data_IF_384722132433
#
_entry.id   IF_384722132433
#
_cell.length_a   1.000
_cell.length_b   1.000
_cell.length_c   1.000
_cell.angle_alpha   90.00
_cell.angle_beta   90.00
_cell.angle_gamma   90.00
#
_symmetry.space_group_name_H-M   'P 1'
#
loop_
_entity.id
_entity.type
_entity.pdbx_description
1 polymer ?
#
# COMPACT_ATOMS: atom_id res chain seq x y z
N UNK A 1 -14.10 17.97 -4.93
CA UNK A 1 -12.91 17.53 -3.69
C UNK A 1 -11.88 18.80 -4.03
N UNK A 2 -11.01 19.11 -3.21
CA UNK A 2 -9.92 20.36 -3.39
C UNK A 2 -9.03 19.20 -3.23
N UNK A 3 -8.43 19.26 -5.16
CA UNK A 3 -6.81 18.74 -5.12
C UNK A 3 -5.85 18.65 -3.95
N UNK A 4 -6.15 19.88 -3.13
CA UNK A 4 -5.29 20.42 -1.81
C UNK A 4 -4.98 19.34 -0.62
N UNK A 5 -6.03 19.04 -0.90
CA UNK A 5 -6.12 17.72 0.73
C UNK A 5 -5.34 16.16 -0.27
N UNK A 6 -5.09 15.90 -0.97
CA UNK A 6 -5.04 15.05 -1.93
C UNK A 6 -3.56 14.47 -1.83
N UNK A 7 -2.57 15.89 -2.04
CA UNK A 7 -1.11 15.53 -2.69
C UNK A 7 0.06 16.15 -1.86
N UNK A 8 -0.16 15.93 0.08
CA UNK A 8 0.94 16.28 0.25
C UNK A 8 2.48 15.35 -0.04
N UNK A 9 3.46 15.84 -0.24
CA UNK A 9 4.71 15.07 -0.76
C UNK A 9 5.62 15.82 -0.04
N UNK A 10 6.51 14.53 0.17
CA UNK A 10 7.65 14.85 1.23
C UNK A 10 7.91 14.13 1.87
N UNK A 11 8.76 14.08 2.98
CA UNK A 11 9.85 12.91 4.22
C UNK A 11 8.07 12.81 4.84
N UNK A 12 8.34 11.40 5.14
CA UNK A 12 7.27 10.69 5.86
C UNK A 12 6.72 11.32 7.14
N UNK A 13 7.90 11.81 8.04
CA UNK A 13 8.07 12.44 9.44
C UNK A 13 7.22 14.09 9.04
N UNK A 14 7.47 14.45 7.89
CA UNK A 14 6.88 15.86 7.95
C UNK A 14 5.72 16.33 7.48
N UNK A 15 4.85 15.18 6.82
CA UNK A 15 3.87 15.46 5.87
C UNK A 15 2.73 14.33 6.59
N UNK A 16 2.91 13.20 6.88
CA UNK A 16 2.14 12.28 7.83
C UNK A 16 1.59 13.66 9.39
N UNK A 17 1.70 13.78 10.22
CA UNK A 17 1.38 14.79 10.87
C UNK A 17 0.50 15.66 10.75
N UNK A 18 0.65 16.16 9.26
CA UNK A 18 -0.67 16.84 8.42
C UNK A 18 -1.45 16.84 7.75
N UNK A 19 -1.89 15.46 7.67
CA UNK A 19 -3.20 14.32 6.99
C UNK A 19 -4.21 14.71 8.27
N UNK A 20 -5.00 14.53 7.70
CA UNK A 20 -6.56 14.55 8.61
C UNK A 20 -6.63 13.17 8.64
N UNK A 21 -6.80 12.37 9.18
CA UNK A 21 -6.98 10.75 9.32
C UNK A 21 -8.50 10.58 8.65
N UNK A 22 -9.33 11.53 8.49
CA UNK A 22 -10.37 10.99 8.35
C UNK A 22 -10.65 11.72 6.45
N UNK A 23 -9.60 12.34 6.19
CA UNK A 23 -10.13 12.37 4.35
C UNK A 23 -8.75 11.81 3.60
N UNK A 24 -7.10 11.66 4.64
CA UNK A 24 -6.53 10.55 3.74
C UNK A 24 -6.77 9.88 2.64
N UNK A 25 -6.66 9.52 1.95
CA UNK A 25 -6.83 8.11 1.17
C UNK A 25 -6.07 7.36 0.96
N UNK A 26 -7.20 6.24 0.53
CA UNK A 26 -6.20 5.05 0.27
C UNK A 26 -6.16 4.30 -1.01
N UNK A 27 -5.19 3.74 -1.47
CA UNK A 27 -4.32 3.68 -2.95
C UNK A 27 -5.45 3.70 -3.57
N UNK A 28 -6.95 2.63 -3.81
CA UNK A 28 -7.48 2.44 -4.20
C UNK A 28 -8.47 3.71 -5.00
N UNK A 29 -8.48 4.14 -3.64
CA UNK A 29 -9.18 5.28 -3.68
C UNK A 29 -8.76 6.78 -5.10
N UNK A 30 -7.66 7.27 -4.34
CA UNK A 30 -7.05 7.83 -5.37
C UNK A 30 -6.57 7.56 -6.91
N UNK A 31 -6.65 6.04 -6.88
CA UNK A 31 -7.02 5.44 -8.56
C UNK A 31 -7.82 5.98 -9.04
N UNK A 32 -9.52 5.56 -8.00
CA UNK A 32 -10.40 6.49 -8.70
C UNK A 32 -9.85 7.58 -9.52
N UNK A 33 -10.09 8.39 -8.61
CA UNK A 33 -9.65 9.90 -8.64
C UNK A 33 -8.66 10.16 -9.66
N UNK A 34 -7.42 9.31 -9.83
CA UNK A 34 -6.53 9.13 -11.02
C UNK A 34 -7.48 8.86 -12.47
N UNK A 35 -8.26 8.00 -12.97
CA UNK A 35 -8.44 7.74 -13.99
C UNK A 35 -10.11 8.91 -14.31
N UNK A 36 -10.56 9.00 -13.35
CA UNK A 36 -11.26 10.22 -13.56
C UNK A 36 -10.74 11.27 -14.23
N UNK A 37 -9.89 11.82 -13.80
CA UNK A 37 -9.35 13.12 -14.26
C UNK A 37 -8.74 12.84 -15.68
N UNK A 38 -8.26 11.68 -16.20
CA UNK A 38 -7.40 11.26 -17.41
C UNK A 38 -8.35 11.28 -18.66
N UNK A 39 -9.72 10.97 -18.14
CA UNK A 39 -10.69 11.88 -19.58
C UNK A 39 -10.70 13.16 -19.49
N UNK A 40 -9.61 14.04 -19.22
CA UNK A 40 -9.54 15.45 -19.08
C UNK A 40 -7.90 15.72 -20.06
N UNK A 41 -8.31 15.29 -21.06
CA UNK A 41 -6.85 15.96 -21.86
C UNK A 41 -5.59 15.83 -21.64
N UNK A 42 -4.80 14.43 -21.98
CA UNK A 42 -3.32 14.15 -21.35
C UNK A 42 -2.38 15.11 -20.81
N UNK A 43 -2.10 16.85 -21.45
CA UNK A 43 -0.81 17.07 -21.18
C UNK A 43 -1.62 18.20 -19.71
N UNK A 44 -2.84 18.07 -19.13
CA UNK A 44 -3.35 19.01 -18.26
C UNK A 44 -3.31 17.97 -16.84
N UNK A 45 -3.35 17.03 -16.93
CA UNK A 45 -3.13 15.43 -15.32
C UNK A 45 -2.69 15.75 -14.00
N UNK A 46 -2.52 16.27 -13.39
CA UNK A 46 -1.89 16.76 -12.48
C UNK A 46 -2.05 15.22 -11.41
N UNK A 47 -2.77 14.81 -11.52
CA UNK A 47 -2.78 13.46 -10.15
C UNK A 47 -1.86 12.58 -10.44
N UNK A 48 -2.31 12.09 -12.08
CA UNK A 48 -1.38 10.59 -12.86
C UNK A 48 0.28 11.33 -13.07
N UNK A 49 0.57 12.31 -12.59
CA UNK A 49 1.72 12.72 -12.27
C UNK A 49 2.64 13.09 -11.23
N UNK A 50 1.60 12.33 -9.87
CA UNK A 50 2.53 12.93 -8.66
C UNK A 50 1.91 11.27 -8.25
N UNK A 51 3.47 11.02 -6.85
CA UNK A 51 2.88 10.12 -6.01
C UNK A 51 2.35 10.53 -5.07
N UNK A 52 1.74 9.51 -4.15
CA UNK A 52 1.11 9.93 -2.69
C UNK A 52 1.39 8.82 -1.67
N UNK A 53 1.37 9.69 -0.47
CA UNK A 53 1.08 8.80 0.87
C UNK A 53 -0.08 8.19 0.65
N UNK A 54 -0.32 7.18 1.34
CA UNK A 54 -1.75 6.43 1.35
C UNK A 54 -1.91 5.95 2.79
N UNK A 55 -3.45 6.01 2.85
CA UNK A 55 -3.76 5.84 4.37
C UNK A 55 -4.00 3.67 4.80
N UNK A 56 -3.53 3.24 3.54
CA UNK A 56 -3.60 2.09 3.97
C UNK A 56 -2.03 1.38 4.88
N UNK A 57 -2.86 0.39 5.81
CA UNK A 57 -1.71 -0.05 6.73
C UNK A 57 -1.35 -1.35 6.54
N UNK A 58 0.02 -1.19 5.99
CA UNK A 58 0.59 -2.53 6.08
C UNK A 58 1.21 -2.63 7.29
N UNK A 59 0.91 -4.02 7.56
CA UNK A 59 1.45 -4.71 9.18
C UNK A 59 1.71 -6.07 8.93
N UNK A 60 2.84 -6.10 9.24
CA UNK A 60 3.50 -7.64 9.10
C UNK A 60 3.51 -8.47 10.36
N UNK A 61 3.18 -9.60 10.54
CA UNK A 61 4.01 -10.51 11.54
C UNK A 61 3.95 -12.07 11.27
N UNK A 62 4.57 -13.08 12.44
CA UNK A 62 4.73 -14.37 11.68
C UNK A 62 3.61 -15.09 12.33
N UNK A 63 2.91 -16.06 11.77
CA UNK A 63 1.93 -16.58 12.20
C UNK A 63 1.95 -18.32 11.98
N UNK A 64 2.14 -19.29 12.42
CA UNK A 64 2.48 -20.78 12.14
C UNK A 64 3.49 -20.93 10.84
N UNK A 65 4.99 -20.10 11.58
CA UNK A 65 6.01 -19.81 10.76
C UNK A 65 6.09 -19.11 9.17
N UNK A 66 4.77 -18.34 8.85
CA UNK A 66 4.55 -18.06 7.73
C UNK A 66 4.99 -16.23 7.54
N UNK A 67 4.95 -15.47 6.80
CA UNK A 67 5.07 -14.35 6.93
C UNK A 67 3.56 -13.70 6.40
N UNK A 68 3.06 -13.27 7.14
CA UNK A 68 1.24 -12.48 6.96
C UNK A 68 1.52 -10.75 6.54
N UNK A 69 0.86 -10.59 5.47
CA UNK A 69 0.47 -9.00 5.43
C UNK A 69 -1.09 -8.96 5.52
N UNK A 70 -1.34 -8.09 6.95
CA UNK A 70 -2.53 -7.35 7.29
C UNK A 70 -2.67 -6.18 6.44
N UNK A 71 -3.23 -5.45 5.66
CA UNK A 71 -3.82 -4.58 4.96
C UNK A 71 -5.30 -3.74 5.75
N UNK A 72 -4.71 -3.11 7.12
CA UNK A 72 -5.41 -2.44 7.81
C UNK A 72 -5.66 -1.39 6.01
N UNK A 73 -7.60 -0.53 7.41
CA UNK A 73 -7.73 0.57 6.88
C UNK A 73 -7.55 1.79 7.66
N UNK A 74 -8.03 2.92 7.37
CA UNK A 74 -7.36 4.11 8.07
C UNK A 74 -8.33 3.88 9.86
N UNK A 75 -9.33 3.41 9.62
CA UNK A 75 -9.56 3.01 11.56
C UNK A 75 -8.41 2.38 12.38
N UNK A 76 -8.12 0.92 11.32
CA UNK A 76 -6.74 0.44 11.89
C UNK A 76 -5.10 0.74 11.78
N UNK A 77 -5.36 1.85 11.30
CA UNK A 77 -3.77 2.11 10.72
C UNK A 77 -3.59 2.74 12.39
N UNK A 78 -2.19 2.29 12.51
CA UNK A 78 -1.85 2.40 14.06
C UNK A 78 -0.96 3.44 13.87
N UNK A 79 0.37 4.10 12.89
CA UNK A 79 0.82 5.03 12.55
C UNK A 79 0.46 6.34 12.88
N UNK A 80 -0.71 6.70 12.85
CA UNK A 80 -2.13 7.59 13.05
C UNK A 80 -2.22 7.81 14.08
N UNK A 81 -2.72 6.47 14.96
CA UNK A 81 -2.70 6.50 16.55
C UNK A 81 -1.61 7.04 17.53
N UNK A 82 -0.70 6.64 16.40
CA UNK A 82 0.69 7.16 17.21
C UNK A 82 1.87 7.69 16.46
N UNK A 83 1.20 8.81 15.79
CA UNK A 83 2.33 9.84 14.70
C UNK A 83 3.45 9.87 15.00
N UNK A 84 3.77 10.60 16.07
CA UNK A 84 5.23 10.76 16.53
C UNK A 84 6.16 10.22 17.18
N UNK A 85 6.00 8.87 17.60
CA UNK A 85 6.42 7.58 17.53
C UNK A 85 6.39 6.49 16.69
N UNK A 86 6.00 6.17 15.75
CA UNK A 86 5.84 6.11 14.60
C UNK A 86 6.38 6.13 13.39
N UNK A 87 6.48 7.60 13.24
CA UNK A 87 7.02 8.38 12.34
C UNK A 87 9.06 8.58 12.57
N UNK A 88 9.41 8.20 13.82
CA UNK A 88 10.82 8.49 14.17
C UNK A 88 11.02 7.11 13.92
N UNK A 89 10.37 5.76 14.36
CA UNK A 89 11.10 4.64 14.58
C UNK A 89 10.57 4.73 12.71
N UNK A 90 10.36 4.31 11.91
CA UNK A 90 10.03 4.67 10.55
C UNK A 90 10.80 5.08 9.99
N UNK A 91 11.44 6.37 10.35
CA UNK A 91 12.93 7.08 9.53
C UNK A 91 14.03 6.67 10.02
N UNK A 92 14.10 6.26 11.48
CA UNK A 92 15.41 5.54 12.30
C UNK A 92 15.67 4.03 12.15
N UNK A 93 14.92 3.52 12.11
CA UNK A 93 14.64 1.83 11.82
C UNK A 93 13.93 1.14 10.51
N UNK A 94 13.76 2.16 10.29
CA UNK A 94 12.76 1.80 8.67
C UNK A 94 11.65 0.93 9.45
N UNK A 95 11.17 0.23 10.20
CA UNK A 95 10.23 -0.12 10.46
C UNK A 95 9.45 0.91 11.82
N UNK A 96 7.75 0.60 12.25
CA UNK A 96 7.51 1.05 13.07
C UNK A 96 6.90 -0.57 13.86
N UNK A 97 7.75 -0.60 15.49
CA UNK A 97 7.61 -2.01 15.90
C UNK A 97 6.26 -1.43 17.12
N UNK A 98 5.10 -2.73 16.93
CA UNK A 98 4.30 -2.83 17.55
C UNK A 98 4.02 -3.83 18.47
N UNK A 99 3.87 -3.49 19.94
CA UNK A 99 4.58 -4.83 20.99
C UNK A 99 2.99 -4.90 21.85
N UNK A 100 2.28 -4.08 21.78
CA UNK A 100 0.74 -4.51 22.68
C UNK A 100 0.26 -4.86 21.69
N UNK A 101 -0.21 -6.14 21.99
CA UNK A 101 -1.18 -7.74 21.74
C UNK A 101 -2.47 -6.78 21.35
N UNK A 102 -2.84 -5.86 21.95
CA UNK A 102 -4.10 -5.35 21.92
C UNK A 102 -4.82 -4.71 20.49
N UNK A 103 -3.27 -3.82 19.96
CA UNK A 103 -3.19 -2.67 19.42
C UNK A 103 -2.80 -3.66 17.87
N UNK A 104 -2.20 -5.09 18.13
CA UNK A 104 -2.07 -5.74 16.91
C UNK A 104 -3.33 -6.91 17.09
N UNK A 105 -4.27 -7.24 17.92
CA UNK A 105 -5.60 -7.92 17.92
C UNK A 105 -6.78 -6.93 17.07
N UNK A 106 -6.37 -5.91 17.19
CA UNK A 106 -7.59 -4.66 16.78
C UNK A 106 -7.55 -4.86 15.14
N UNK A 107 -6.32 -4.62 14.29
CA UNK A 107 -6.14 -5.10 13.76
C UNK A 107 -6.53 -6.30 12.57
N UNK A 108 -6.16 -7.10 13.25
CA UNK A 108 -5.99 -8.25 12.94
C UNK A 108 -7.35 -8.62 13.19
N UNK A 109 -8.21 -8.35 14.15
CA UNK A 109 -9.84 -8.89 13.91
C UNK A 109 -10.59 -7.83 13.31
N UNK A 110 -10.10 -6.69 13.00
CA UNK A 110 -10.92 -5.70 11.98
C UNK A 110 -11.54 -6.22 10.77
N UNK A 111 -13.17 -6.45 10.73
CA UNK A 111 -13.77 -6.79 9.17
C UNK A 111 -12.82 -5.93 8.01
N UNK A 112 -12.08 -4.85 8.09
CA UNK A 112 -11.60 -3.95 6.99
C UNK A 112 -10.26 -4.65 6.84
N UNK A 113 -9.63 -5.15 7.31
CA UNK A 113 -8.81 -5.49 7.09
C UNK A 113 -8.69 -6.92 5.99
N UNK A 114 -7.45 -6.19 5.21
CA UNK A 114 -7.07 -7.57 4.24
C UNK A 114 -5.94 -8.65 5.13
N UNK A 115 -6.12 -10.04 5.33
CA UNK A 115 -5.49 -10.81 5.65
C UNK A 115 -4.54 -11.65 4.44
N UNK A 116 -2.88 -11.66 3.90
CA UNK A 116 -2.63 -12.10 3.09
C UNK A 116 -1.26 -13.01 3.41
N UNK A 117 -1.32 -14.22 3.47
CA UNK A 117 0.11 -14.83 3.54
C UNK A 117 0.78 -14.81 2.47
N UNK A 118 1.96 -14.05 2.95
CA UNK A 118 3.28 -13.72 1.69
C UNK A 118 3.34 -14.86 0.65
N UNK A 119 3.87 -16.36 0.76
CA UNK A 119 4.09 -16.92 0.69
C UNK A 119 3.41 -17.33 -0.77
N UNK A 120 1.56 -17.32 -0.69
CA UNK A 120 0.36 -17.37 -1.60
C UNK A 120 0.70 -16.24 -2.56
N UNK A 121 1.98 -15.01 -2.91
CA UNK A 121 1.97 -14.25 -3.19
C UNK A 121 2.79 -14.47 -4.84
N UNK A 122 3.19 -15.51 -4.87
CA UNK A 122 4.72 -15.84 -5.92
C UNK A 122 5.32 -15.33 -6.26
N UNK A 123 5.67 -14.11 -4.82
CA UNK A 123 6.72 -13.07 -5.54
C UNK A 123 7.96 -13.31 -6.02
N UNK A 124 8.79 -12.10 -6.50
CA UNK A 124 9.71 -12.14 -7.04
C UNK A 124 10.90 -11.16 -6.06
N UNK A 125 11.86 -11.84 -6.03
CA UNK A 125 12.98 -11.21 -4.65
C UNK A 125 13.22 -9.93 -5.58
N UNK A 126 13.19 -8.39 -4.88
CA UNK A 126 14.28 -7.29 -5.44
C UNK A 126 15.56 -6.68 -4.85
N UNK A 127 15.25 -7.45 -2.97
CA UNK A 127 16.22 -7.33 -2.88
C UNK A 127 16.52 -7.62 -1.16
N UNK A 128 17.18 -7.73 -0.41
CA UNK A 128 17.23 -8.75 1.20
C UNK A 128 15.92 -7.93 1.81
N UNK A 129 15.43 -6.88 1.76
CA UNK A 129 14.36 -5.79 2.44
C UNK A 129 12.75 -5.86 1.20
N UNK A 130 12.76 -6.23 0.07
CA UNK A 130 11.66 -6.25 -0.82
C UNK A 130 11.41 -7.13 -1.90
N UNK A 131 10.19 -7.51 -1.53
CA UNK A 131 9.79 -8.22 -2.97
C UNK A 131 8.38 -7.52 -3.76
N UNK A 132 8.30 -8.27 -4.62
CA UNK A 132 7.36 -7.78 -5.83
C UNK A 132 6.22 -8.78 -6.64
N UNK A 133 5.35 -8.60 -6.82
CA UNK A 133 4.59 -9.44 -7.99
C UNK A 133 4.41 -8.09 -8.67
N UNK A 134 4.31 -8.62 -10.20
CA UNK A 134 3.65 -7.99 -11.49
C UNK A 134 2.68 -8.39 -11.86
N UNK A 135 1.78 -7.27 -12.10
CA UNK A 135 0.34 -6.94 -12.85
C UNK A 135 0.48 -6.41 -14.39
N UNK A 136 -0.12 -7.31 -15.40
CA UNK A 136 0.08 -6.90 -16.50
C UNK A 136 -1.35 -5.96 -16.38
N UNK A 137 -0.92 -4.71 -16.94
CA UNK A 137 -1.72 -3.90 -17.47
C UNK A 137 -3.21 -4.70 -18.64
N UNK A 138 -2.89 -5.50 -19.37
CA UNK A 138 -3.74 -6.16 -20.28
C UNK A 138 -4.21 -7.84 -20.22
N UNK A 139 -3.34 -8.28 -19.32
CA UNK A 139 -3.24 -9.88 -19.07
C UNK A 139 -3.54 -10.18 -17.30
N UNK A 140 -4.40 -9.21 -16.35
CA UNK A 140 -4.20 -9.41 -15.46
C UNK A 140 -5.30 -10.54 -14.82
N UNK A 141 -6.07 -11.48 -15.48
CA UNK A 141 -6.58 -12.53 -15.23
C UNK A 141 -5.69 -13.55 -15.16
N UNK A 142 -3.83 -13.45 -15.46
CA UNK A 142 -3.10 -14.40 -15.13
C UNK A 142 -2.87 -14.58 -13.52
N UNK A 143 -3.25 -13.41 -12.80
CA UNK A 143 -3.23 -13.55 -11.41
C UNK A 143 -3.39 -14.82 -10.21
N UNK A 144 -3.09 -15.20 -9.49
CA UNK A 144 -3.36 -15.83 -8.94
C UNK A 144 -4.43 -15.05 -7.87
N UNK A 145 -5.57 -16.33 -7.13
CA UNK A 145 -6.27 -15.74 -6.16
C UNK A 145 -6.01 -14.70 -4.86
N UNK A 146 -4.65 -14.73 -4.37
CA UNK A 146 -4.08 -14.06 -3.31
C UNK A 146 -3.92 -12.97 -4.03
N UNK A 147 -3.13 -12.67 -5.03
CA UNK A 147 -2.49 -11.55 -5.93
C UNK A 147 -3.70 -11.08 -6.59
N UNK A 148 -4.50 -11.35 -6.63
CA UNK A 148 -5.64 -10.42 -7.50
C UNK A 148 -6.39 -9.74 -6.34
N UNK A 149 -6.64 -10.71 -4.93
CA UNK A 149 -7.35 -10.22 -4.06
C UNK A 149 -6.61 -8.76 -3.11
N UNK A 150 -4.76 -8.29 -3.48
CA UNK A 150 -4.11 -7.43 -2.98
C UNK A 150 -4.31 -6.51 -4.17
N UNK A 151 -4.34 -6.77 -5.42
CA UNK A 151 -4.39 -6.28 -6.36
C UNK A 151 -5.57 -5.52 -6.69
N UNK A 152 -6.39 -5.83 -6.03
CA UNK A 152 -7.70 -5.23 -5.57
C UNK A 152 -8.36 -4.33 -5.11
N UNK A 153 -7.41 -4.71 -3.54
CA UNK A 153 -7.18 -3.46 -2.52
C UNK A 153 -6.29 -2.60 -2.55
N UNK A 154 -5.57 -2.67 -4.01
CA UNK A 154 -4.54 -1.36 -3.53
C UNK A 154 -5.23 -0.50 -4.95
N UNK A 155 -6.07 -1.27 -5.95
CA UNK A 155 -6.25 -0.32 -7.45
C UNK A 155 -7.78 -0.81 -7.79
N UNK A 156 -8.09 -0.72 -6.52
CA UNK A 156 -9.85 -0.83 -6.35
C UNK A 156 -10.64 -2.46 -7.08
N UNK A 157 -11.58 -2.57 -6.39
CA UNK A 157 -12.31 -3.92 -6.43
C UNK A 157 -13.64 -3.86 -7.53
N UNK A 158 -13.27 -5.11 -8.59
CA UNK A 158 -14.02 -5.84 -9.57
C UNK A 158 -13.98 -4.43 -10.57
N UNK A 159 -15.07 -3.82 -11.33
CA UNK A 159 -14.97 -3.33 -12.47
C UNK A 159 -14.24 -1.75 -11.91
N UNK A 160 -13.65 -1.48 -11.09
CA UNK A 160 -12.43 -0.14 -10.35
C UNK A 160 -11.54 -0.71 -10.83
N UNK A 161 -10.96 -2.11 -10.69
CA UNK A 161 -9.52 -2.73 -10.93
C UNK A 161 -9.08 -2.79 -12.41
N UNK A 162 -10.39 -3.01 -13.36
CA UNK A 162 -10.38 -3.13 -14.45
C UNK A 162 -10.07 -1.77 -15.34
N UNK A 163 -11.00 -0.44 -14.86
CA UNK A 163 -10.85 1.17 -15.02
C UNK A 163 -9.29 1.24 -14.51
N UNK A 164 -8.48 0.82 -13.48
CA UNK A 164 -7.44 1.34 -13.17
C UNK A 164 -6.17 0.87 -14.29
N UNK A 165 -6.91 -0.98 -14.50
CA UNK A 165 -5.75 -1.21 -15.21
C UNK A 165 -5.94 -0.70 -17.11
N UNK A 166 -6.48 -0.40 -17.36
CA UNK A 166 -7.48 0.03 -18.87
C UNK A 166 -6.62 2.04 -18.70
N UNK A 167 -6.91 2.37 -17.73
CA UNK A 167 -6.33 3.93 -17.86
C UNK A 167 -4.72 3.36 -17.50
N UNK A 168 -3.92 2.95 -16.90
CA UNK A 168 -2.67 2.24 -17.18
C UNK A 168 -2.18 2.14 -18.49
N UNK A 169 -2.64 1.24 -19.18
CA UNK A 169 -2.32 1.07 -20.35
C UNK A 169 -2.49 1.34 -21.07
N UNK A 170 -3.40 2.64 -21.50
CA UNK A 170 -3.77 4.03 -22.17
C UNK A 170 -2.46 4.42 -21.98
N UNK A 171 -1.90 4.44 -21.20
CA UNK A 171 -0.92 5.60 -20.62
C UNK A 171 0.56 5.38 -21.10
N UNK A 172 0.26 3.97 -21.69
CA UNK A 172 1.76 3.60 -22.29
C UNK A 172 2.49 2.39 -21.28
N UNK A 173 1.66 2.08 -19.82
CA UNK A 173 2.21 1.32 -18.75
C UNK A 173 1.64 0.59 -19.28
N UNK A 174 2.39 -0.98 -19.45
CA UNK A 174 2.26 -2.76 -20.03
C UNK A 174 2.14 -3.61 -18.32
N UNK A 175 2.87 -3.35 -17.33
CA UNK A 175 3.11 -3.54 -16.09
C UNK A 175 3.25 -2.79 -15.26
N UNK A 176 2.33 -2.63 -14.12
CA UNK A 176 2.52 -2.38 -12.60
C UNK A 176 2.63 -3.12 -11.14
N UNK A 177 3.29 -3.62 -10.28
CA UNK A 177 3.67 -3.41 -9.35
C UNK A 177 3.30 -3.50 -7.73
N UNK A 178 3.10 -4.25 -6.82
CA UNK A 178 3.00 -4.11 -5.35
C UNK A 178 4.22 -4.52 -4.67
N UNK A 179 4.88 -3.82 -4.26
CA UNK A 179 6.20 -4.04 -3.13
C UNK A 179 5.47 -4.38 -1.83
N UNK A 180 6.28 -5.30 -1.37
CA UNK A 180 5.97 -6.06 0.27
C UNK A 180 6.89 -6.31 0.50
N UNK A 181 7.36 -6.48 1.85
CA UNK A 181 8.58 -6.56 2.74
C UNK A 181 8.68 -8.15 2.20
N UNK A 182 10.05 -8.67 1.89
CA UNK A 182 10.08 -9.86 1.54
C UNK A 182 9.57 -11.08 2.55
N UNK A 183 9.66 -12.03 2.59
CA UNK A 183 9.12 -13.02 3.77
C UNK A 183 10.20 -13.49 4.55
N UNK A 184 11.38 -13.16 4.06
CA UNK A 184 12.43 -13.79 4.88
C UNK A 184 13.15 -12.37 5.73
N UNK A 185 12.92 -11.14 5.52
CA UNK A 185 12.85 -9.75 6.26
C UNK A 185 12.01 -10.21 7.23
N UNK A 186 10.62 -10.03 6.84
CA UNK A 186 9.96 -10.25 8.18
C UNK A 186 10.28 -11.30 9.37
N UNK A 187 10.03 -12.54 8.41
CA UNK A 187 10.92 -13.36 9.48
C UNK A 187 12.07 -12.99 10.51
N UNK A 188 12.89 -12.42 10.25
CA UNK A 188 14.16 -11.91 10.63
C UNK A 188 14.22 -10.49 11.74
N UNK A 189 12.63 -9.90 11.66
CA UNK A 189 12.98 -8.46 11.85
C UNK A 189 11.81 -8.25 12.57
N UNK A 190 10.40 -9.38 12.63
CA UNK A 190 9.44 -9.51 13.17
C UNK A 190 9.60 -9.94 14.83
N UNK A 191 9.66 -9.03 15.96
CA UNK A 191 9.84 -9.43 17.42
C UNK A 191 8.28 -10.52 18.08
N UNK A 192 9.03 -11.16 18.74
CA UNK A 192 8.40 -12.45 19.27
C UNK A 192 6.85 -12.34 19.92
N UNK A 193 6.01 -12.49 19.28
CA UNK A 193 4.39 -12.28 19.95
C UNK A 193 4.13 -10.90 19.23
N UNK A 194 4.95 -9.74 18.65
CA UNK A 194 4.53 -8.31 17.95
C UNK A 194 4.25 -8.58 16.32
N UNK A 195 4.28 -7.38 16.13
CA UNK A 195 4.11 -6.81 14.67
C UNK A 195 5.35 -5.98 14.26
N UNK A 196 5.81 -5.47 13.03
CA UNK A 196 6.31 -4.49 12.27
C UNK A 196 5.18 -3.66 11.51
N UNK A 197 5.05 -2.51 11.24
CA UNK A 197 4.53 -1.64 10.39
C UNK A 197 5.01 -0.67 9.52
N UNK A 198 4.24 -0.36 8.29
CA UNK A 198 5.02 0.32 7.88
C UNK A 198 4.15 1.42 6.85
N UNK A 199 4.44 2.56 6.64
CA UNK A 199 3.71 3.80 5.43
C UNK A 199 3.54 3.00 4.40
N UNK A 200 2.74 3.60 3.38
CA UNK A 200 2.59 3.20 2.38
C UNK A 200 2.11 4.30 1.13
N UNK A 201 3.00 4.14 -0.14
CA UNK A 201 3.11 4.87 -1.56
C UNK A 201 2.29 4.35 -2.89
N UNK A 202 1.75 5.41 -3.08
CA UNK A 202 1.18 4.95 -4.81
C UNK A 202 1.65 5.98 -5.28
N UNK A 203 2.75 5.36 -6.50
CA UNK A 203 3.44 6.34 -7.49
C UNK A 203 2.87 6.93 -8.47
N UNK A 204 3.49 7.94 -9.30
CA UNK A 204 2.94 8.02 -10.29
C UNK A 204 2.78 7.22 -11.37
N UNK A 205 2.41 7.89 -12.48
CA UNK A 205 2.87 7.21 -13.71
C UNK A 205 4.24 6.82 -14.32
N UNK A 206 5.28 7.52 -13.97
CA UNK A 206 6.68 7.73 -14.17
C UNK A 206 6.79 6.65 -13.82
N UNK A 207 6.88 6.44 -12.26
CA UNK A 207 6.88 4.73 -12.00
C UNK A 207 5.73 3.88 -11.67
N UNK A 208 5.44 3.55 -13.10
CA UNK A 208 4.41 2.70 -13.22
C UNK A 208 3.15 2.26 -12.59
N UNK A 209 2.61 3.87 -11.44
CA UNK A 209 2.04 3.36 -10.34
C UNK A 209 2.01 2.73 -9.70
N UNK A 210 3.75 1.80 -9.20
CA UNK A 210 3.60 0.75 -8.75
C UNK A 210 2.98 1.20 -7.16
N UNK A 211 2.56 0.56 -6.18
CA UNK A 211 2.50 0.28 -5.00
C UNK A 211 3.23 -0.24 -3.94
N UNK A 212 3.62 0.53 -3.09
CA UNK A 212 4.75 0.10 -2.09
C UNK A 212 4.23 0.33 -0.74
N UNK A 213 4.19 -0.65 0.12
CA UNK A 213 4.14 -1.22 1.66
C UNK A 213 5.57 -0.77 2.56
N UNK A 214 6.09 0.61 2.45
CA UNK A 214 7.25 1.65 2.67
C UNK A 214 7.77 1.12 3.83
#
# INVERSE_FOLDING_TARGET
MSLEKITKQGKLVDVFPLFDRSTIQHSDEIQVDRFTEIDVKENDAVLPNQWFWTADFPMYMMENKEAVLYMGRNKDNLVFDNIVEATTQLREKNNYFINDRKNIDSVVNSDTTLKVVLSDLNLKKLDGEWSYFEISTEKYDKLNTSQRTLAERVHGKGQAFKNSMNMLHKAGKSITRIYVLNPDYVKKNVPENGAIARASVLNSFFNNSGFIAL
#
